data_IF_547392869237
#
_entry.id   IF_547392869237
#
_cell.length_a   1.000
_cell.length_b   1.000
_cell.length_c   1.000
_cell.angle_alpha   90.00
_cell.angle_beta   90.00
_cell.angle_gamma   90.00
#
_symmetry.space_group_name_H-M   'P 1'
#
loop_
_entity.id
_entity.type
_entity.pdbx_description
1 polymer ?
#
# COMPACT_ATOMS: atom_id res chain seq x y z
N UNK A 1 12.20 18.48 -45.71
CA UNK A 1 12.54 18.80 -43.62
C UNK A 1 11.30 17.82 -42.86
N UNK A 2 10.14 17.46 -43.63
CA UNK A 2 9.02 17.01 -43.00
C UNK A 2 9.52 15.38 -42.44
N UNK A 3 10.22 14.69 -43.37
CA UNK A 3 9.96 13.19 -42.90
C UNK A 3 10.82 12.76 -41.80
N UNK A 4 12.02 13.40 -41.16
CA UNK A 4 12.32 13.27 -40.42
C UNK A 4 11.71 13.57 -39.13
N UNK A 5 10.93 14.39 -38.99
CA UNK A 5 9.86 14.99 -37.69
C UNK A 5 8.90 13.63 -37.51
N UNK A 6 8.63 13.24 -38.60
CA UNK A 6 7.77 11.84 -38.51
C UNK A 6 7.96 10.66 -38.24
N UNK A 7 9.61 10.35 -38.41
CA UNK A 7 9.97 9.05 -37.99
C UNK A 7 10.22 9.45 -36.00
N UNK A 8 10.72 10.44 -35.84
CA UNK A 8 11.11 10.32 -34.33
C UNK A 8 9.80 10.53 -34.12
N UNK A 9 8.84 11.29 -33.84
CA UNK A 9 7.35 10.61 -33.59
C UNK A 9 6.38 9.46 -33.07
N UNK A 10 6.98 9.01 -34.71
CA UNK A 10 6.51 7.19 -34.89
C UNK A 10 7.35 6.24 -33.84
N UNK A 11 8.95 6.77 -33.34
CA UNK A 11 9.68 6.23 -32.14
C UNK A 11 9.24 6.20 -31.14
N UNK A 12 8.71 7.76 -31.10
CA UNK A 12 8.41 8.05 -29.68
C UNK A 12 6.69 7.45 -29.08
N UNK A 13 6.08 7.11 -30.17
CA UNK A 13 5.00 6.71 -29.92
C UNK A 13 4.66 4.99 -29.67
N UNK A 14 5.81 4.14 -30.18
CA UNK A 14 6.16 3.28 -30.20
C UNK A 14 6.53 2.89 -28.54
N UNK A 15 7.65 3.74 -27.91
CA UNK A 15 8.05 3.67 -26.74
C UNK A 15 6.82 4.25 -25.91
N UNK A 16 5.84 4.77 -25.77
CA UNK A 16 4.95 5.43 -25.17
C UNK A 16 3.74 3.97 -25.25
N UNK A 17 3.49 3.19 -26.57
CA UNK A 17 2.99 2.13 -26.27
C UNK A 17 3.62 0.80 -25.60
N UNK A 18 4.54 0.70 -25.91
CA UNK A 18 5.52 -0.56 -24.42
C UNK A 18 5.09 -0.16 -23.17
N UNK A 19 5.61 1.32 -22.74
CA UNK A 19 5.01 1.45 -21.56
C UNK A 19 3.34 1.13 -21.08
N UNK A 20 2.82 1.42 -21.91
CA UNK A 20 1.41 1.55 -21.13
C UNK A 20 1.34 -0.45 -21.22
N UNK A 21 1.83 -0.99 -22.67
CA UNK A 21 1.80 -2.41 -22.09
C UNK A 21 2.23 -3.21 -21.33
N UNK A 22 3.19 -2.85 -20.75
CA UNK A 22 4.21 -2.99 -19.56
C UNK A 22 3.17 -3.55 -18.24
N UNK A 23 2.51 -1.74 -17.90
CA UNK A 23 1.84 -1.31 -16.65
C UNK A 23 0.75 -2.47 -17.32
N UNK A 24 -0.08 -2.31 -18.24
CA UNK A 24 -1.16 -3.23 -18.18
C UNK A 24 -0.73 -4.75 -17.41
N UNK A 25 0.32 -5.46 -18.17
CA UNK A 25 1.13 -6.40 -18.05
C UNK A 25 1.21 -6.72 -16.57
N UNK A 26 1.84 -5.33 -16.03
CA UNK A 26 2.39 -5.53 -14.67
C UNK A 26 0.66 -5.80 -13.51
N UNK A 27 -0.19 -4.99 -13.58
CA UNK A 27 -1.42 -4.24 -12.89
C UNK A 27 -2.21 -6.42 -13.26
N UNK A 28 -2.48 -7.09 -14.65
CA UNK A 28 -3.04 -8.21 -14.70
C UNK A 28 -2.27 -9.53 -14.24
N UNK A 29 -0.78 -9.41 -14.06
CA UNK A 29 0.18 -9.85 -13.26
C UNK A 29 -0.14 -10.12 -11.90
N UNK A 30 -0.43 -9.01 -11.24
CA UNK A 30 -0.05 -8.63 -9.87
C UNK A 30 -0.86 -9.71 -8.83
N UNK A 31 0.10 -10.24 -8.17
CA UNK A 31 -0.88 -11.76 -7.45
C UNK A 31 0.06 -11.36 -5.76
N UNK A 32 -0.19 -10.23 -5.37
CA UNK A 32 -0.11 -9.43 -4.04
C UNK A 32 -1.06 -9.77 -3.18
N UNK A 33 -1.01 -10.44 -2.54
CA UNK A 33 -2.42 -11.07 -1.38
C UNK A 33 -3.56 -9.62 -1.26
N UNK A 34 -2.66 -8.56 -0.89
CA UNK A 34 -3.60 -7.35 -0.99
C UNK A 34 -3.14 -6.29 -1.49
N UNK A 35 -3.71 -6.00 -2.18
CA UNK A 35 -4.15 -4.82 -3.04
C UNK A 35 -4.72 -3.52 -2.73
N UNK A 36 -3.97 -2.91 -2.12
CA UNK A 36 -4.03 -1.36 -1.07
C UNK A 36 -4.93 -0.67 -2.17
N UNK A 37 -4.01 -0.38 -3.88
CA UNK A 37 -4.65 0.51 -4.84
C UNK A 37 -6.21 0.13 -4.94
N UNK A 38 -6.82 -1.00 -4.64
CA UNK A 38 -8.07 -1.47 -4.95
C UNK A 38 -9.20 0.04 -4.01
N UNK A 39 -8.69 0.17 -2.94
CA UNK A 39 -9.52 1.04 -1.79
C UNK A 39 -9.08 2.45 -1.80
N UNK A 40 -10.72 2.64 -2.36
CA UNK A 40 -10.14 4.75 -2.35
C UNK A 40 -10.67 5.39 -1.24
N UNK A 41 -11.40 5.01 -0.48
CA UNK A 41 -11.99 5.71 0.72
C UNK A 41 -11.34 4.95 1.70
N UNK A 42 -11.58 5.85 2.91
CA UNK A 42 -11.51 5.46 4.48
C UNK A 42 -12.00 4.24 4.93
N UNK A 43 -12.90 4.24 4.56
CA UNK A 43 -14.21 2.95 4.74
C UNK A 43 -14.27 2.33 3.89
N UNK A 44 -13.71 2.03 2.99
CA UNK A 44 -13.42 0.80 2.08
C UNK A 44 -12.26 0.39 2.51
N UNK A 45 -11.43 0.88 2.49
CA UNK A 45 -10.26 0.30 3.20
C UNK A 45 -10.01 -0.30 4.28
N UNK A 46 -10.54 0.20 5.18
CA UNK A 46 -10.62 -0.21 6.83
C UNK A 46 -11.93 -0.83 6.24
N UNK A 47 -12.97 -1.45 5.99
CA UNK A 47 -13.59 -2.85 6.19
C UNK A 47 -12.77 -3.49 5.51
N UNK A 48 -12.32 -3.48 4.26
CA UNK A 48 -11.21 -4.83 3.32
C UNK A 48 -9.64 -5.57 4.54
N UNK A 49 -9.43 -4.38 5.08
CA UNK A 49 -9.05 -4.61 6.02
C UNK A 49 -9.16 -5.32 7.44
N UNK A 50 -10.52 -5.60 7.89
CA UNK A 50 -11.07 -5.88 9.21
C UNK A 50 -12.05 -7.18 8.60
N UNK A 51 -11.80 -7.31 7.11
CA UNK A 51 -12.57 -8.51 6.73
C UNK A 51 -11.48 -9.29 6.47
N UNK A 52 -10.00 -8.84 6.07
CA UNK A 52 -9.11 -9.89 5.68
C UNK A 52 -8.38 -9.77 6.91
N UNK A 53 -8.66 -9.52 7.82
CA UNK A 53 -7.68 -9.41 8.66
C UNK A 53 -8.54 -9.22 10.00
N UNK A 54 -9.59 -10.57 10.52
CA UNK A 54 -10.23 -10.50 12.01
C UNK A 54 -9.84 -10.27 13.23
N UNK A 55 -10.44 -9.99 13.82
CA UNK A 55 -9.74 -9.70 15.27
C UNK A 55 -9.47 -11.11 15.65
N UNK A 56 -8.55 -11.17 16.43
CA UNK A 56 -7.76 -11.98 17.61
C UNK A 56 -7.02 -12.66 16.47
N UNK A 57 -6.89 -12.93 14.87
CA UNK A 57 -6.17 -13.20 13.95
C UNK A 57 -3.98 -13.22 14.72
N UNK A 58 -3.32 -14.09 13.91
CA UNK A 58 -2.27 -13.38 14.29
C UNK A 58 -1.33 -12.26 13.48
N UNK A 59 -0.81 -11.38 14.60
CA UNK A 59 -0.38 -10.34 14.23
C UNK A 59 0.44 -10.00 13.21
N UNK A 60 1.24 -11.48 13.58
CA UNK A 60 2.47 -11.73 13.06
C UNK A 60 1.94 -11.98 11.13
N UNK A 61 1.42 -13.02 11.08
CA UNK A 61 0.83 -13.72 9.48
C UNK A 61 0.11 -11.95 9.04
N UNK A 62 -0.76 -11.08 9.82
CA UNK A 62 -1.06 -9.97 9.36
C UNK A 62 0.01 -9.06 8.68
N UNK A 63 1.34 -8.55 9.20
CA UNK A 63 2.06 -8.04 9.33
C UNK A 63 3.21 -8.30 7.93
N UNK A 64 3.19 -9.98 7.89
CA UNK A 64 3.31 -10.88 6.64
C UNK A 64 3.10 -10.25 5.32
N UNK A 65 1.76 -10.51 5.42
CA UNK A 65 0.52 -10.30 4.79
C UNK A 65 0.83 -9.25 4.01
N UNK A 66 0.93 -8.13 4.95
CA UNK A 66 1.01 -6.57 4.26
C UNK A 66 2.31 -6.14 3.34
N UNK A 67 3.78 -7.17 3.99
CA UNK A 67 4.79 -6.91 3.74
C UNK A 67 4.61 -7.57 2.37
N UNK A 68 4.89 -8.55 2.67
CA UNK A 68 4.54 -9.30 1.00
C UNK A 68 3.70 -9.09 -0.42
N UNK A 69 2.54 -7.67 0.20
CA UNK A 69 1.83 -7.11 -0.49
C UNK A 69 2.73 -5.70 -0.88
N UNK A 70 4.30 -5.98 -0.30
CA UNK A 70 4.87 -4.66 -0.57
C UNK A 70 4.82 -2.90 0.15
N UNK A 71 4.04 -3.62 1.64
CA UNK A 71 4.52 -2.55 2.58
C UNK A 71 5.36 -2.67 3.26
N UNK A 72 5.90 -1.24 3.89
CA UNK A 72 7.12 -1.56 5.05
C UNK A 72 6.47 -1.45 6.24
N UNK A 73 7.03 -2.38 7.13
CA UNK A 73 6.45 -2.73 8.13
C UNK A 73 7.06 -2.26 9.59
N UNK A 74 7.15 -1.50 10.50
CA UNK A 74 8.21 -1.00 11.51
C UNK A 74 7.35 -1.15 13.18
N UNK A 75 7.80 -1.82 13.73
CA UNK A 75 7.45 -1.82 15.39
C UNK A 75 7.52 -0.22 15.67
N UNK A 76 6.68 0.50 16.32
CA UNK A 76 6.23 1.48 17.16
C UNK A 76 6.16 1.33 18.56
N UNK A 77 6.16 -0.04 19.46
CA UNK A 77 5.95 -0.30 20.65
C UNK A 77 6.94 0.28 21.71
N UNK A 78 7.77 0.75 21.38
CA UNK A 78 8.52 1.19 21.86
C UNK A 78 8.93 2.96 21.87
N UNK A 79 8.29 3.50 21.38
CA UNK A 79 8.08 5.02 20.91
C UNK A 79 7.62 5.58 22.20
N UNK A 80 8.93 6.67 22.66
CA UNK A 80 8.91 7.43 24.12
C UNK A 80 7.51 8.44 24.27
N UNK A 81 7.21 8.29 22.97
CA UNK A 81 6.47 9.44 22.70
C UNK A 81 4.59 8.86 22.30
N UNK A 82 4.23 7.71 22.98
CA UNK A 82 3.15 7.16 22.43
C UNK A 82 2.10 7.61 23.49
N UNK A 83 1.23 8.39 22.72
CA UNK A 83 -0.02 8.62 23.37
C UNK A 83 -0.68 7.57 24.48
N UNK A 84 -1.22 8.31 25.36
CA UNK A 84 -1.51 7.02 26.90
C UNK A 84 -2.86 6.01 25.76
N UNK A 85 -3.64 6.42 25.07
CA UNK A 85 -4.54 5.76 24.52
C UNK A 85 -4.33 4.06 23.30
N UNK A 86 -2.60 4.79 23.33
CA UNK A 86 -1.92 3.39 22.95
C UNK A 86 -1.40 2.36 23.53
N UNK A 87 -1.04 3.07 25.01
CA UNK A 87 -0.27 1.78 25.38
C UNK A 87 -1.17 1.06 26.11
N UNK A 88 -2.21 1.13 25.63
CA UNK A 88 -3.18 -0.42 25.78
C UNK A 88 -3.20 -1.65 25.39
N UNK A 89 -2.26 -1.02 24.04
CA UNK A 89 -1.71 -2.18 23.24
C UNK A 89 -0.82 -2.22 23.32
N UNK A 90 -0.52 -3.81 23.91
CA UNK A 90 1.19 -4.55 23.93
C UNK A 90 1.94 -4.18 22.80
N UNK A 91 1.60 -4.20 21.48
CA UNK A 91 2.03 -4.46 20.31
C UNK A 91 1.90 -3.21 19.19
N UNK A 92 2.66 -2.31 18.86
CA UNK A 92 1.76 -1.71 17.25
C UNK A 92 2.54 -1.79 16.68
N UNK A 93 2.22 -2.17 15.40
CA UNK A 93 3.10 -2.11 13.85
C UNK A 93 2.87 -0.69 12.98
N UNK A 94 3.67 -0.27 12.44
CA UNK A 94 3.10 0.88 11.72
C UNK A 94 3.26 0.16 10.07
N UNK A 95 2.66 0.36 9.51
CA UNK A 95 2.75 -0.55 7.96
C UNK A 95 2.82 0.80 6.31
N UNK A 96 3.71 0.71 6.01
CA UNK A 96 3.32 2.11 4.99
C UNK A 96 3.54 1.57 3.34
N UNK A 97 2.54 1.50 2.46
CA UNK A 97 2.37 1.62 1.35
C UNK A 97 2.40 2.41 0.60
N UNK A 98 3.42 2.86 -0.71
CA UNK A 98 3.22 4.18 -1.20
C UNK A 98 3.72 3.25 -3.04
N UNK A 99 2.83 3.33 -3.43
CA UNK A 99 2.33 3.17 -4.88
C UNK A 99 3.65 4.05 -5.68
N UNK A 100 4.16 3.45 -6.89
CA UNK A 100 5.07 3.79 -7.24
C UNK A 100 4.84 4.88 -8.72
N UNK A 101 6.06 5.52 -8.84
CA UNK A 101 5.83 6.46 -9.75
C UNK A 101 5.55 5.91 -11.20
N UNK A 102 5.56 4.81 -11.41
CA UNK A 102 5.74 4.23 -12.53
C UNK A 102 4.32 2.67 -12.40
N UNK A 103 3.01 3.50 -11.85
CA UNK A 103 2.00 2.59 -11.59
C UNK A 103 0.63 3.64 -12.06
N UNK A 104 -0.62 3.15 -12.41
CA UNK A 104 -1.41 3.93 -12.58
C UNK A 104 -2.19 4.49 -11.53
N UNK A 105 -1.43 4.03 -10.19
CA UNK A 105 -2.00 4.59 -8.79
C UNK A 105 -1.20 6.01 -8.53
N UNK A 106 -0.59 6.82 -9.11
CA UNK A 106 0.58 7.48 -9.14
C UNK A 106 0.17 8.36 -7.91
N UNK A 107 1.65 8.31 -6.58
CA UNK A 107 1.59 9.17 -5.65
C UNK A 107 0.69 9.25 -4.74
N UNK A 108 0.23 7.98 -4.79
CA UNK A 108 -0.57 7.18 -3.36
C UNK A 108 -0.14 6.73 -2.37
N UNK A 109 -0.41 7.28 -1.07
CA UNK A 109 0.26 6.15 0.18
C UNK A 109 -0.62 5.37 1.20
N UNK A 110 -0.68 5.02 1.63
CA UNK A 110 -1.49 3.83 1.86
C UNK A 110 -0.61 3.47 3.46
N UNK A 111 -1.27 3.85 4.92
CA UNK A 111 -0.54 3.53 6.38
C UNK A 111 -1.80 2.96 7.28
N UNK A 112 -0.87 1.97 7.78
CA UNK A 112 -1.82 0.73 7.90
C UNK A 112 -1.24 0.65 9.55
N UNK A 113 -1.87 0.77 10.67
CA UNK A 113 -1.91 0.82 11.46
C UNK A 113 -2.27 -0.78 12.43
N UNK A 114 -1.62 -1.63 13.10
CA UNK A 114 -1.96 -3.04 13.40
C UNK A 114 -1.46 -3.15 14.87
N UNK A 115 -2.10 -3.50 16.05
CA UNK A 115 -2.38 -3.14 17.04
C UNK A 115 -2.93 -4.51 17.76
N UNK A 116 -2.08 -5.01 18.71
CA UNK A 116 -2.15 -5.86 19.43
C UNK A 116 -1.77 -6.13 21.17
N UNK A 117 -2.04 -7.00 21.58
CA UNK A 117 -1.23 -7.50 22.75
C UNK A 117 -0.09 -8.28 22.81
N UNK A 118 0.59 -8.48 24.02
CA UNK A 118 1.81 -9.01 23.98
C UNK A 118 1.75 -10.50 23.23
N UNK A 119 1.05 -11.09 23.25
CA UNK A 119 0.80 -12.79 22.82
C UNK A 119 0.64 -12.35 21.01
N UNK A 120 0.89 -11.21 20.40
CA UNK A 120 0.24 -11.32 19.50
C UNK A 120 -1.26 -11.46 18.61
N UNK A 121 -2.12 -11.49 19.27
CA UNK A 121 -3.33 -11.27 19.18
C UNK A 121 -3.82 -9.77 18.69
N UNK A 122 -4.01 -10.06 17.42
CA UNK A 122 -4.81 -8.62 16.95
C UNK A 122 -5.94 -7.90 17.45
N UNK A 123 -6.01 -6.93 17.84
CA UNK A 123 -7.10 -5.94 18.72
C UNK A 123 -7.32 -4.77 17.94
N UNK A 124 -7.14 -4.42 16.67
CA UNK A 124 -6.96 -3.16 16.22
C UNK A 124 -6.40 -3.28 14.63
N UNK A 125 -7.42 -3.05 13.71
CA UNK A 125 -6.26 -2.81 12.57
C UNK A 125 -6.88 -1.62 11.78
N UNK A 126 -6.57 -0.22 11.54
CA UNK A 126 -7.15 0.57 10.84
C UNK A 126 -5.96 1.36 9.79
N UNK A 127 -6.62 1.63 8.39
CA UNK A 127 -5.80 2.14 7.43
C UNK A 127 -6.41 3.62 7.22
N UNK A 128 -5.08 4.44 6.67
CA UNK A 128 -5.63 5.51 6.09
C UNK A 128 -4.69 5.47 4.17
N UNK A 129 -5.88 6.30 3.51
CA UNK A 129 -4.98 6.75 2.31
C UNK A 129 -4.54 8.40 2.08
N UNK A 130 -3.37 8.19 1.92
CA UNK A 130 -2.89 9.71 1.49
C UNK A 130 -2.69 10.33 -0.05
N UNK A 131 -2.99 11.17 -1.19
CA UNK A 131 -2.96 11.11 -2.23
C UNK A 131 -1.87 12.22 -1.77
N UNK A 132 -0.74 11.91 -2.94
CA UNK A 132 0.53 12.88 -2.87
C UNK A 132 -0.27 14.52 -3.53
N UNK A 133 -0.08 15.62 -3.55
CA UNK A 133 -0.39 16.80 -4.26
C UNK A 133 0.79 16.74 -4.96
N UNK A 134 0.91 16.51 -6.35
CA UNK A 134 1.80 17.37 -7.29
C UNK A 134 1.76 19.15 -7.45
N UNK A 135 2.92 18.99 -6.51
CA UNK A 135 3.25 20.42 -6.70
C UNK A 135 3.73 21.30 -7.80
#
# INVERSE_FOLDING_TARGET
MIIWGTLRLKKFLIIIALLFSYLIAKELFDNRPFKFEKYKTYEELNTALKKEFPLDSDMREVIKVLEESGAKCEDRSQEKIMKEELKKYGLIYYCKYGSRMLTLHLLESYTIWVKGNKDYQLLRISGFRTKGIVI
#
